data_IF_791265596359
#
_entry.id   IF_791265596359
#
_cell.length_a   1.000
_cell.length_b   1.000
_cell.length_c   1.000
_cell.angle_alpha   90.00
_cell.angle_beta   90.00
_cell.angle_gamma   90.00
#
_symmetry.space_group_name_H-M   'P 1'
#
loop_
_entity.id
_entity.type
_entity.pdbx_description
1 polymer ?
#
# COMPACT_ATOMS: atom_id res chain seq x y z
N UNK A 1 8.04 -11.84 17.18
CA UNK A 1 7.59 -11.99 16.52
C UNK A 1 7.84 -11.29 15.61
N UNK A 2 7.74 -11.70 14.45
CA UNK A 2 8.11 -10.81 13.54
C UNK A 2 7.23 -9.84 13.02
N UNK A 3 7.14 -9.07 12.49
CA UNK A 3 6.21 -7.91 12.03
C UNK A 3 5.59 -8.58 10.76
N UNK A 4 5.74 -10.01 9.82
CA UNK A 4 4.92 -10.15 9.47
C UNK A 4 5.31 -9.38 7.66
N UNK A 5 5.68 -8.69 7.58
CA UNK A 5 5.86 -7.59 6.86
C UNK A 5 6.67 -6.77 6.58
N UNK A 6 7.87 -7.77 6.41
CA UNK A 6 9.07 -7.42 6.03
C UNK A 6 9.78 -8.42 5.03
N UNK A 7 8.99 -9.48 4.60
CA UNK A 7 9.44 -10.33 3.69
C UNK A 7 9.39 -10.44 2.34
N UNK A 8 8.90 -9.62 2.16
CA UNK A 8 8.81 -9.65 0.27
C UNK A 8 9.37 -8.52 -0.38
N UNK A 9 9.75 -8.44 -1.20
CA UNK A 9 10.68 -7.48 -1.93
C UNK A 9 9.11 -6.59 -2.75
N UNK A 10 9.49 -5.15 -2.39
CA UNK A 10 8.62 -3.79 -2.84
C UNK A 10 8.77 -4.22 -4.33
N UNK A 11 9.91 -4.68 -5.29
CA UNK A 11 9.42 -4.64 -6.72
C UNK A 11 8.29 -5.57 -7.09
N UNK A 12 8.15 -6.96 -6.14
CA UNK A 12 7.67 -8.17 -6.73
C UNK A 12 5.79 -7.56 -5.87
N UNK A 13 5.23 -6.45 -7.02
CA UNK A 13 4.31 -5.96 -6.80
C UNK A 13 3.65 -5.46 -7.98
N UNK A 14 2.16 -5.36 -7.70
CA UNK A 14 1.48 -4.58 -8.92
C UNK A 14 0.51 -3.71 -8.49
N UNK A 15 0.21 -2.92 -9.52
CA UNK A 15 -0.42 -1.82 -8.78
C UNK A 15 -1.85 -2.42 -9.21
N UNK A 16 -2.49 -1.95 -8.35
CA UNK A 16 -4.01 -2.20 -7.85
C UNK A 16 -5.05 -0.86 -8.36
N UNK A 17 -6.04 -1.41 -9.02
CA UNK A 17 -7.04 -0.38 -9.42
C UNK A 17 -7.78 0.14 -8.00
N UNK A 18 -8.50 1.24 -8.43
CA UNK A 18 -8.92 1.97 -6.87
C UNK A 18 -10.12 1.27 -6.46
N UNK A 19 -10.94 0.69 -6.95
CA UNK A 19 -12.28 -0.17 -6.62
C UNK A 19 -11.81 -1.42 -5.34
N UNK A 20 -10.31 -1.77 -5.87
CA UNK A 20 -9.95 -2.98 -5.23
C UNK A 20 -8.89 -2.23 -3.68
N UNK A 21 -8.67 -1.27 -4.00
CA UNK A 21 -8.11 -0.51 -2.95
C UNK A 21 -8.81 0.00 -1.55
N UNK A 22 -10.05 0.29 -2.32
CA UNK A 22 -11.79 0.59 -1.58
C UNK A 22 -12.09 -0.01 -0.62
N UNK A 23 -12.06 -1.83 -1.25
CA UNK A 23 -12.31 -2.89 -0.79
C UNK A 23 -11.74 -3.34 0.70
N UNK A 24 -10.25 -3.19 0.47
CA UNK A 24 -9.13 -3.57 0.93
C UNK A 24 -9.15 -2.82 1.95
N UNK A 25 -9.28 -1.56 2.32
CA UNK A 25 -9.22 -0.31 3.23
C UNK A 25 -10.63 -0.33 3.88
N UNK A 26 -11.53 -0.65 3.54
CA UNK A 26 -12.84 -0.67 3.97
C UNK A 26 -13.05 -1.65 5.18
N UNK A 27 -12.37 -2.69 5.52
CA UNK A 27 -11.89 -3.99 6.54
C UNK A 27 -11.50 -2.94 7.50
N UNK A 28 -10.67 -2.33 6.85
CA UNK A 28 -10.27 -1.47 7.88
C UNK A 28 -10.36 -0.57 8.70
N UNK A 29 -11.57 0.01 8.05
CA UNK A 29 -12.18 1.56 8.48
C UNK A 29 -11.73 2.82 7.85
N UNK A 30 -10.64 2.53 6.93
CA UNK A 30 -10.36 3.79 6.08
C UNK A 30 -10.31 4.26 4.70
N UNK A 31 -10.24 5.14 4.46
CA UNK A 31 -10.46 5.18 2.72
C UNK A 31 -9.36 5.40 2.24
N UNK A 32 -9.17 5.44 0.95
CA UNK A 32 -7.95 5.57 0.04
C UNK A 32 -7.65 7.11 0.01
N UNK A 33 -8.03 7.78 -0.01
CA UNK A 33 -7.63 9.08 0.32
C UNK A 33 -7.23 9.82 1.24
N UNK A 34 -7.71 9.08 1.90
CA UNK A 34 -7.00 9.58 3.82
C UNK A 34 -5.88 8.49 3.87
N UNK A 35 -5.70 7.49 3.47
CA UNK A 35 -4.50 6.31 3.81
C UNK A 35 -3.79 7.20 2.93
N UNK A 36 -3.69 7.27 1.31
CA UNK A 36 -2.47 8.14 1.21
C UNK A 36 -2.20 9.43 1.94
N UNK A 37 -2.93 10.08 1.98
CA UNK A 37 -2.75 11.37 2.72
C UNK A 37 -2.08 11.28 4.01
N UNK A 38 -1.67 10.27 4.44
CA UNK A 38 -1.48 9.52 5.89
C UNK A 38 0.45 10.08 5.41
N UNK A 39 0.45 9.42 4.60
CA UNK A 39 1.82 9.07 4.38
C UNK A 39 2.35 10.00 3.16
N UNK A 40 1.78 10.83 2.78
CA UNK A 40 2.55 11.55 1.48
C UNK A 40 1.76 13.48 1.67
N UNK A 41 0.71 13.16 2.22
CA UNK A 41 0.05 14.36 2.37
C UNK A 41 -1.14 14.55 0.97
N UNK A 42 -1.81 15.39 1.46
CA UNK A 42 -2.83 15.70 0.97
C UNK A 42 -2.35 16.64 -0.43
N UNK A 43 -1.53 17.13 -0.55
CA UNK A 43 -1.08 17.84 -2.06
C UNK A 43 -0.63 16.53 -2.78
N UNK A 44 0.21 15.32 -2.25
CA UNK A 44 1.12 14.59 -3.20
C UNK A 44 -0.24 13.48 -3.64
N UNK A 45 -1.42 13.18 -2.97
CA UNK A 45 -2.06 12.64 -2.87
C UNK A 45 -2.01 11.82 -4.79
N UNK A 46 -2.39 12.40 -5.66
CA UNK A 46 -2.55 12.40 -6.84
C UNK A 46 -1.21 12.25 -7.43
N UNK A 47 -0.15 12.13 -7.02
CA UNK A 47 1.33 11.66 -7.72
C UNK A 47 1.69 10.49 -7.21
N UNK A 48 0.79 9.29 -6.41
CA UNK A 48 1.21 8.42 -5.84
C UNK A 48 0.17 7.12 -6.00
N UNK A 49 0.65 6.05 -6.34
CA UNK A 49 -0.13 5.01 -6.48
C UNK A 49 -0.32 3.92 -5.48
N UNK A 50 -1.10 3.31 -5.67
CA UNK A 50 -1.21 1.96 -4.31
C UNK A 50 -0.26 0.44 -5.36
N UNK A 51 0.56 0.23 -4.95
CA UNK A 51 0.47 -1.00 -5.15
C UNK A 51 0.57 -2.43 -3.75
N UNK A 52 0.30 -3.53 -4.37
CA UNK A 52 -0.16 -4.43 -3.61
C UNK A 52 1.24 -5.67 -3.60
N UNK A 53 1.79 -5.45 -2.52
CA UNK A 53 2.99 -6.45 -2.51
C UNK A 53 2.61 -7.97 -2.72
N UNK A 54 2.55 -8.32 -3.68
CA UNK A 54 2.70 -10.46 -4.28
C UNK A 54 2.73 -11.23 -2.91
N UNK A 55 3.48 -11.41 -2.25
CA UNK A 55 3.66 -11.87 -1.91
C UNK A 55 3.08 -12.47 -0.21
N UNK A 56 3.15 -10.94 0.30
CA UNK A 56 2.34 -10.34 1.50
C UNK A 56 1.16 -9.73 1.69
N UNK A 57 0.85 -9.33 0.71
CA UNK A 57 -0.16 -8.28 0.28
C UNK A 57 -0.45 -7.12 1.19
N UNK A 58 0.83 -6.53 1.31
CA UNK A 58 1.06 -5.13 1.78
C UNK A 58 1.07 -3.88 0.90
N UNK A 59 0.04 -3.10 1.08
CA UNK A 59 0.26 -2.06 0.48
C UNK A 59 1.09 -0.97 0.49
N UNK A 60 1.92 -0.80 -0.79
CA UNK A 60 2.86 0.31 -1.07
C UNK A 60 2.72 1.20 -1.34
N UNK A 61 3.17 2.24 -1.29
CA UNK A 61 3.29 3.82 -2.07
C UNK A 61 3.90 3.77 -2.94
N UNK A 62 3.89 4.41 -4.59
CA UNK A 62 5.19 4.84 -5.11
C UNK A 62 4.82 5.93 -5.93
N UNK A 63 5.32 6.76 -6.24
CA UNK A 63 5.14 8.23 -6.97
C UNK A 63 5.30 7.98 -8.19
N UNK A 64 4.64 8.15 -8.87
CA UNK A 64 4.46 8.48 -10.72
C UNK A 64 5.90 7.71 -11.16
N UNK A 65 6.91 8.94 -10.60
CA UNK A 65 8.38 9.30 -11.12
C UNK A 65 9.27 8.73 -10.69
N UNK A 66 9.25 8.06 -9.36
CA UNK A 66 9.75 7.32 -8.64
C UNK A 66 9.95 5.76 -8.84
N UNK A 67 10.99 4.92 -8.71
CA UNK A 67 10.94 3.54 -8.49
C UNK A 67 11.18 3.43 -6.81
N UNK A 68 11.08 4.38 -6.08
CA UNK A 68 11.19 3.70 -5.08
C UNK A 68 9.56 3.73 -3.99
N UNK A 69 9.56 2.94 -3.46
CA UNK A 69 7.83 2.43 -2.64
C UNK A 69 8.21 2.76 -1.03
N UNK A 70 6.96 3.10 -0.53
CA UNK A 70 6.81 3.38 0.85
C UNK A 70 6.06 2.62 1.09
N UNK A 71 6.79 1.49 2.62
CA UNK A 71 5.74 0.32 3.05
C UNK A 71 5.01 0.93 4.15
N UNK A 72 3.92 0.52 4.14
CA UNK A 72 2.82 0.75 4.71
C UNK A 72 2.68 0.19 6.43
N UNK A 73 2.84 -1.27 5.53
CA UNK A 73 2.59 -2.58 6.77
C UNK A 73 1.10 -2.64 6.72
N UNK A 74 0.25 -2.15 6.13
CA UNK A 74 -0.89 -2.53 5.55
C UNK A 74 -1.89 -2.80 4.70
N UNK A 75 -2.61 -4.36 4.73
CA UNK A 75 -3.52 -4.97 4.13
C UNK A 75 -2.05 -6.62 3.94
N UNK A 76 -1.11 -6.29 4.82
CA UNK A 76 -0.35 -7.86 5.09
C UNK A 76 -0.95 -9.06 5.70
N UNK A 77 -0.66 -9.73 5.21
CA UNK A 77 -1.62 -11.04 5.57
C UNK A 77 -0.67 -11.75 6.35
N UNK A 78 -0.65 -11.06 7.93
CA UNK A 78 0.36 -11.98 8.39
C UNK A 78 -0.01 -13.16 9.10
N UNK A 79 -0.16 -14.13 8.50
CA UNK A 79 -0.58 -15.52 9.22
C UNK A 79 -0.13 -15.92 10.49
N UNK A 80 0.47 -15.90 10.92
CA UNK A 80 0.70 -16.63 12.07
C UNK A 80 1.24 -16.63 11.71
#
# INVERSE_FOLDING_TARGET
MSSGCNDGDTKDSKLINQKELKWILDQIGSDPHAFKADYVGKRAVSHYDVYKQNKTGELLLRRKNSSEFIRTGIGCDDAE
#
